data_IF_399494308925
#
_entry.id   IF_399494308925
#
_cell.length_a   1.000
_cell.length_b   1.000
_cell.length_c   1.000
_cell.angle_alpha   90.00
_cell.angle_beta   90.00
_cell.angle_gamma   90.00
#
_symmetry.space_group_name_H-M   'P 1'
#
loop_
_entity.id
_entity.type
_entity.pdbx_description
1 polymer ?
#
# COMPACT_ATOMS: atom_id res chain seq x y z
N UNK A 1 -6.65 34.63 -5.35
CA UNK A 1 -5.21 34.44 -5.03
C UNK A 1 -4.98 33.18 -4.09
N UNK A 2 -5.63 32.88 -3.06
CA UNK A 2 -5.33 32.22 -1.84
C UNK A 2 -5.45 30.86 -2.41
N UNK A 3 -6.38 30.21 -2.96
CA UNK A 3 -6.35 28.66 -3.59
C UNK A 3 -5.67 28.48 -4.32
N UNK A 4 -4.46 28.95 -5.41
CA UNK A 4 -3.42 28.30 -5.86
C UNK A 4 -2.69 27.94 -5.50
N UNK A 5 -1.94 28.63 -4.29
CA UNK A 5 -0.59 28.07 -3.03
C UNK A 5 -1.06 26.89 -2.58
N UNK A 6 -1.94 26.88 -2.26
CA UNK A 6 -2.65 25.06 -1.71
C UNK A 6 -2.26 23.93 -2.54
N UNK A 7 -2.34 23.94 -3.91
CA UNK A 7 -2.24 22.77 -5.08
C UNK A 7 -0.51 22.75 -5.29
N UNK A 8 -0.19 23.97 -5.28
CA UNK A 8 1.18 23.48 -5.63
C UNK A 8 2.38 22.86 -4.71
N UNK A 9 1.95 23.13 -3.53
CA UNK A 9 2.57 22.86 -1.86
C UNK A 9 2.45 21.26 -1.51
N UNK A 10 1.25 20.75 -2.48
CA UNK A 10 0.91 19.01 -2.50
C UNK A 10 1.10 18.81 -3.51
N UNK A 11 1.52 19.28 -4.83
CA UNK A 11 2.41 18.64 -5.35
C UNK A 11 3.65 18.09 -5.43
N UNK A 12 4.51 19.46 -4.99
CA UNK A 12 5.64 18.98 -4.71
C UNK A 12 6.36 17.99 -3.68
N UNK A 13 5.24 17.93 -2.84
CA UNK A 13 5.19 16.79 -1.88
C UNK A 13 5.03 15.29 -1.97
N UNK A 14 4.41 15.17 -2.97
CA UNK A 14 3.99 14.25 -3.69
C UNK A 14 4.86 13.73 -4.57
N UNK A 15 5.77 14.58 -5.31
CA UNK A 15 6.65 14.24 -6.34
C UNK A 15 8.06 13.58 -5.67
N UNK A 16 8.43 14.26 -4.21
CA UNK A 16 9.67 13.73 -3.67
C UNK A 16 9.31 12.62 -3.02
N UNK A 17 8.06 12.52 -2.61
CA UNK A 17 7.53 11.02 -2.30
C UNK A 17 7.45 9.97 -3.20
N UNK A 18 7.35 10.35 -4.62
CA UNK A 18 7.43 9.24 -5.68
C UNK A 18 8.80 8.89 -6.08
N UNK A 19 9.80 9.60 -6.36
CA UNK A 19 11.14 9.67 -6.28
C UNK A 19 11.70 8.57 -5.58
N UNK A 20 11.40 9.14 -4.16
CA UNK A 20 11.65 8.18 -2.89
C UNK A 20 11.52 6.64 -3.16
N UNK A 21 10.20 6.74 -3.33
CA UNK A 21 9.50 5.51 -3.90
C UNK A 21 10.01 4.81 -4.87
N UNK A 22 10.40 5.02 -5.96
CA UNK A 22 11.08 4.78 -6.57
C UNK A 22 12.50 3.61 -6.82
N UNK A 23 13.26 4.72 -5.99
CA UNK A 23 14.09 4.43 -6.14
C UNK A 23 13.98 3.17 -4.50
N UNK A 24 13.38 3.12 -4.08
CA UNK A 24 13.24 2.19 -2.67
C UNK A 24 12.76 0.79 -3.57
N UNK A 25 11.64 0.58 -4.23
CA UNK A 25 10.81 -0.62 -5.18
C UNK A 25 12.23 -1.23 -6.05
N UNK A 26 13.26 -0.32 -6.59
CA UNK A 26 14.33 -1.15 -7.44
C UNK A 26 15.17 -1.42 -6.78
N UNK A 27 15.58 -0.96 -5.10
CA UNK A 27 16.49 -1.61 -4.55
C UNK A 27 15.87 -2.94 -4.42
N UNK A 28 14.26 -3.03 -4.02
CA UNK A 28 13.48 -4.27 -3.42
C UNK A 28 13.30 -5.19 -3.84
N UNK A 29 13.32 -4.92 -5.42
CA UNK A 29 13.27 -6.15 -6.60
C UNK A 29 14.26 -7.28 -6.53
N UNK A 30 15.50 -6.39 -6.50
CA UNK A 30 16.79 -7.42 -6.25
C UNK A 30 16.92 -7.95 -4.86
N UNK A 31 16.03 -8.46 -4.00
CA UNK A 31 16.40 -9.12 -3.09
C UNK A 31 15.13 -10.12 -2.28
N UNK A 32 15.29 -11.12 -2.61
CA UNK A 32 13.66 -12.31 -2.66
C UNK A 32 13.93 -12.39 -1.02
N UNK A 33 13.76 -11.17 0.36
CA UNK A 33 13.51 -11.18 1.64
C UNK A 33 12.25 -12.14 1.84
N UNK A 34 11.35 -12.47 0.83
CA UNK A 34 10.51 -13.10 1.01
C UNK A 34 10.28 -14.64 1.36
N UNK A 35 11.22 -15.59 1.52
CA UNK A 35 11.74 -16.65 1.29
C UNK A 35 11.74 -16.62 2.70
N UNK A 36 12.50 -15.94 3.49
CA UNK A 36 12.92 -15.84 5.09
C UNK A 36 12.52 -16.05 6.08
N UNK A 37 10.35 -15.66 5.70
CA UNK A 37 9.46 -15.30 6.41
C UNK A 37 8.73 -16.34 6.25
N UNK A 38 8.66 -17.35 5.78
CA UNK A 38 7.93 -18.73 5.42
C UNK A 38 8.92 -19.93 5.74
N UNK A 39 10.21 -19.29 6.33
CA UNK A 39 11.16 -20.54 6.07
C UNK A 39 11.42 -20.98 7.66
N UNK A 40 10.45 -20.17 8.71
CA UNK A 40 10.79 -20.68 10.03
C UNK A 40 9.79 -21.50 10.29
N UNK A 41 10.29 -22.75 10.02
CA UNK A 41 9.15 -23.97 10.24
C UNK A 41 9.89 -24.47 11.69
N UNK A 42 9.22 -23.60 12.98
CA UNK A 42 8.87 -24.56 14.10
C UNK A 42 7.61 -24.92 14.04
N UNK A 43 7.86 -26.37 14.55
CA UNK A 43 6.67 -26.92 14.61
C UNK A 43 6.03 -26.52 14.98
N UNK A 44 4.55 -27.07 14.29
CA UNK A 44 2.39 -26.25 14.31
C UNK A 44 2.52 -26.44 16.07
N UNK A 45 2.75 -25.22 16.65
CA UNK A 45 1.65 -24.98 17.68
C UNK A 45 0.12 -24.70 17.59
N UNK A 46 -0.89 -25.49 18.26
CA UNK A 46 -1.75 -25.90 17.85
C UNK A 46 -3.06 -24.70 17.41
N UNK A 47 -2.35 -23.37 17.87
CA UNK A 47 -3.26 -22.04 17.26
C UNK A 47 -2.22 -21.56 16.24
N UNK A 48 -2.59 -21.94 15.15
CA UNK A 48 -2.48 -20.99 13.87
C UNK A 48 -3.20 -19.66 13.64
N UNK A 49 -2.30 -18.75 13.98
CA UNK A 49 -2.45 -17.34 14.17
C UNK A 49 -3.34 -17.02 12.68
N UNK A 50 -4.60 -16.23 12.66
CA UNK A 50 -5.26 -16.21 11.00
C UNK A 50 -4.00 -15.12 10.23
N UNK A 51 -3.08 -14.63 11.02
CA UNK A 51 -2.35 -13.86 10.05
C UNK A 51 -1.42 -14.96 8.90
N UNK A 52 -0.83 -15.88 9.79
CA UNK A 52 0.16 -16.85 9.15
C UNK A 52 -0.67 -18.00 7.82
N UNK A 53 -2.06 -18.18 8.45
CA UNK A 53 -2.43 -18.55 7.33
C UNK A 53 -2.74 -18.12 6.26
N UNK A 54 -3.01 -16.88 6.43
CA UNK A 54 -3.69 -16.15 5.31
C UNK A 54 -2.23 -15.51 4.77
N UNK A 55 -1.05 -15.29 5.06
CA UNK A 55 0.07 -15.01 4.50
C UNK A 55 0.46 -16.28 3.88
N UNK A 56 0.42 -17.54 4.34
CA UNK A 56 0.96 -18.65 3.84
C UNK A 56 -0.43 -18.33 2.34
N UNK A 57 -1.69 -18.47 2.09
CA UNK A 57 -2.18 -18.78 1.04
C UNK A 57 -1.87 -17.90 0.45
N UNK A 58 -1.78 -16.91 0.15
CA UNK A 58 -1.06 -15.51 -0.47
C UNK A 58 0.10 -16.00 -1.42
N UNK A 59 0.99 -16.30 -0.43
CA UNK A 59 2.40 -16.84 -0.90
C UNK A 59 2.42 -17.81 -2.28
N UNK A 60 1.06 -18.50 -2.31
CA UNK A 60 1.23 -19.46 -3.46
C UNK A 60 1.18 -19.22 -5.13
N UNK A 61 0.29 -18.12 -4.48
CA UNK A 61 -0.19 -17.15 -5.92
C UNK A 61 0.89 -16.90 -6.76
N UNK A 62 1.31 -17.34 -7.77
CA UNK A 62 2.59 -16.85 -9.08
C UNK A 62 2.23 -15.73 -9.35
N UNK A 63 3.28 -14.79 -9.73
CA UNK A 63 3.27 -13.08 -9.74
C UNK A 63 3.28 -13.41 -11.26
N UNK A 64 2.73 -12.25 -11.81
CA UNK A 64 2.57 -12.11 -13.23
C UNK A 64 3.62 -11.31 -14.14
N UNK A 65 3.96 -11.98 -15.18
CA UNK A 65 4.80 -11.12 -16.15
C UNK A 65 4.35 -9.46 -16.40
N UNK A 66 5.37 -8.79 -17.13
CA UNK A 66 4.84 -7.51 -17.91
C UNK A 66 3.40 -7.73 -18.33
N UNK A 67 3.80 -8.97 -19.69
CA UNK A 67 3.19 -8.86 -20.48
C UNK A 67 1.29 -9.77 -20.01
N UNK A 68 1.39 -10.01 -19.39
CA UNK A 68 0.41 -10.85 -18.12
C UNK A 68 -0.11 -10.01 -17.82
N UNK A 69 0.54 -9.01 -17.18
CA UNK A 69 -0.26 -7.68 -16.64
C UNK A 69 -0.84 -7.05 -17.40
N UNK A 70 -0.50 -6.63 -18.71
CA UNK A 70 -1.22 -5.82 -20.08
C UNK A 70 -2.09 -6.98 -20.41
N UNK A 71 -2.08 -8.39 -20.47
CA UNK A 71 -3.13 -8.81 -21.36
C UNK A 71 -4.89 -9.22 -19.98
N UNK A 72 -4.59 -9.39 -18.99
CA UNK A 72 -5.02 -9.47 -18.05
C UNK A 72 -6.31 -8.18 -17.23
N UNK A 73 -5.39 -7.12 -17.62
CA UNK A 73 -5.99 -5.84 -17.24
C UNK A 73 -6.97 -4.89 -18.72
N UNK A 74 -6.57 -5.67 -19.64
CA UNK A 74 -7.39 -5.44 -20.63
C UNK A 74 -8.29 -6.14 -21.10
N UNK A 75 -8.44 -7.33 -20.11
CA UNK A 75 -9.58 -8.26 -19.90
C UNK A 75 -10.38 -7.51 -19.16
N UNK A 76 -10.09 -7.53 -18.11
CA UNK A 76 -10.53 -6.93 -16.88
C UNK A 76 -10.78 -5.86 -17.40
N UNK A 77 -10.61 -4.37 -17.93
CA UNK A 77 -11.43 -3.55 -18.23
C UNK A 77 -12.74 -3.72 -19.16
N UNK A 78 -12.77 -4.95 -19.83
CA UNK A 78 -13.96 -5.08 -20.53
C UNK A 78 -15.06 -6.02 -20.15
N UNK A 79 -14.60 -6.27 -18.29
CA UNK A 79 -15.81 -6.73 -17.79
C UNK A 79 -15.51 -8.42 -17.57
N UNK A 80 -14.15 -8.53 -17.77
CA UNK A 80 -13.94 -9.68 -17.72
C UNK A 80 -14.02 -10.47 -16.03
N UNK A 81 -14.24 -10.79 -15.30
CA UNK A 81 -14.39 -11.49 -13.76
C UNK A 81 -13.21 -12.12 -13.89
N UNK A 82 -12.96 -12.71 -14.23
CA UNK A 82 -11.82 -14.11 -14.16
C UNK A 82 -10.71 -13.37 -14.41
N UNK A 83 -10.55 -12.47 -15.24
CA UNK A 83 -9.41 -11.78 -15.25
C UNK A 83 -9.00 -11.06 -14.16
N UNK A 84 -10.09 -10.18 -13.54
CA UNK A 84 -10.28 -8.92 -12.67
C UNK A 84 -9.78 -9.98 -11.35
N UNK A 85 -10.14 -11.27 -11.27
CA UNK A 85 -9.84 -11.86 -9.92
C UNK A 85 -8.26 -12.26 -9.81
N UNK A 86 -7.49 -12.59 -11.13
CA UNK A 86 -6.10 -12.97 -11.26
C UNK A 86 -5.58 -12.20 -10.98
N UNK A 87 -5.58 -10.54 -11.46
CA UNK A 87 -5.14 -9.58 -11.31
C UNK A 87 -4.29 -9.47 -9.85
N UNK A 88 -6.14 -9.41 -8.82
CA UNK A 88 -6.36 -9.09 -7.46
C UNK A 88 -5.20 -10.36 -7.04
N UNK A 89 -5.26 -11.32 -6.94
CA UNK A 89 -5.03 -12.48 -6.14
C UNK A 89 -3.47 -12.73 -6.23
N UNK A 90 -2.79 -12.17 -7.85
CA UNK A 90 -1.79 -12.44 -7.73
C UNK A 90 -0.24 -11.01 -6.72
N UNK A 91 -1.16 -10.04 -6.76
CA UNK A 91 -0.74 -9.07 -6.15
C UNK A 91 -1.09 -8.54 -4.86
N UNK A 92 -2.21 -9.76 -4.15
CA UNK A 92 -1.97 -9.47 -2.27
C UNK A 92 -0.84 -10.06 -1.93
N UNK A 93 0.74 -9.90 -1.92
CA UNK A 93 1.91 -9.84 -1.08
C UNK A 93 2.06 -8.77 -1.78
N UNK A 94 1.95 -7.89 -2.79
CA UNK A 94 2.52 -6.27 -2.61
C UNK A 94 1.62 -5.51 -1.62
N UNK A 95 0.35 -5.67 -1.32
CA UNK A 95 -0.63 -4.80 -0.43
C UNK A 95 0.12 -5.59 0.77
N UNK A 96 0.19 -6.67 1.38
CA UNK A 96 1.16 -6.79 2.59
C UNK A 96 2.13 -6.08 2.57
N UNK A 97 3.46 -5.90 1.91
CA UNK A 97 4.71 -5.64 2.16
C UNK A 97 4.30 -3.75 1.99
N UNK A 98 3.54 -3.39 1.33
CA UNK A 98 3.11 -1.97 1.79
C UNK A 98 2.30 -1.81 3.51
N UNK A 99 1.04 -2.55 3.71
CA UNK A 99 0.45 -2.49 5.01
C UNK A 99 1.83 -2.68 6.57
N UNK A 100 2.87 -3.23 6.52
CA UNK A 100 3.65 -3.98 7.43
C UNK A 100 4.52 -2.44 7.46
N UNK A 101 4.83 -1.55 6.48
CA UNK A 101 5.27 -0.08 6.84
C UNK A 101 4.69 0.68 8.13
N UNK A 102 3.20 0.51 7.65
CA UNK A 102 2.21 1.25 8.75
C UNK A 102 2.09 0.20 10.15
N UNK A 103 2.46 -0.66 9.97
CA UNK A 103 2.24 -1.75 11.66
C UNK A 103 2.49 -0.54 12.52
N UNK A 104 1.89 -1.07 14.00
CA UNK A 104 1.75 -0.30 15.11
C UNK A 104 1.39 1.37 14.75
N UNK A 105 0.66 1.73 13.86
CA UNK A 105 -0.37 3.09 14.05
C UNK A 105 -1.61 3.20 14.58
N UNK A 106 -1.95 2.29 15.47
CA UNK A 106 -3.22 2.27 15.87
C UNK A 106 -4.26 1.05 15.00
N UNK A 107 -3.77 0.16 14.00
CA UNK A 107 -4.48 -0.56 13.39
C UNK A 107 -3.84 -1.90 13.15
N UNK A 108 -4.28 -3.00 13.54
CA UNK A 108 -3.86 -4.55 13.48
C UNK A 108 -3.57 -4.45 11.77
N UNK A 109 -2.35 -5.40 12.11
CA UNK A 109 -1.76 -5.58 10.80
C UNK A 109 -2.78 -5.92 9.45
N UNK A 110 -3.70 -6.88 9.93
CA UNK A 110 -4.70 -7.39 9.11
C UNK A 110 -5.89 -6.78 8.85
N UNK A 111 -6.37 -5.67 9.59
CA UNK A 111 -7.13 -4.47 9.26
C UNK A 111 -6.72 -3.61 8.16
N UNK A 112 -5.09 -3.24 8.36
CA UNK A 112 -4.67 -2.62 7.55
C UNK A 112 -4.45 -3.36 5.92
N UNK A 113 -4.20 -4.35 5.99
CA UNK A 113 -4.14 -5.35 4.87
C UNK A 113 -5.27 -5.53 3.96
N UNK A 114 -6.44 -5.54 4.83
CA UNK A 114 -7.90 -5.13 4.34
C UNK A 114 -8.01 -4.01 3.51
N UNK A 115 -7.75 -2.80 4.24
CA UNK A 115 -7.91 -1.40 3.80
C UNK A 115 -7.15 -1.24 2.24
N UNK A 116 -6.05 -1.99 2.85
CA UNK A 116 -4.92 -2.37 1.44
C UNK A 116 -5.86 -2.92 0.16
N UNK A 117 -6.01 -3.62 0.50
CA UNK A 117 -7.04 -4.88 -0.72
C UNK A 117 -8.49 -3.97 -1.62
N UNK A 118 -8.94 -3.42 -0.58
CA UNK A 118 -9.49 -2.02 -1.04
C UNK A 118 -9.06 -1.24 -2.00
N UNK A 119 -7.91 -0.91 -1.92
CA UNK A 119 -7.64 0.01 -2.72
C UNK A 119 -6.64 -0.64 -3.85
N UNK A 120 -6.21 -1.65 -3.46
CA UNK A 120 -5.92 -3.15 -5.17
C UNK A 120 -6.98 -2.87 -5.79
N UNK A 121 -8.21 -3.58 -5.48
CA UNK A 121 -9.57 -3.61 -6.54
C UNK A 121 -9.16 -2.33 -7.49
N UNK A 122 -9.93 -1.12 -6.59
CA UNK A 122 -9.57 0.44 -7.39
C UNK A 122 -8.45 0.77 -7.98
N UNK A 123 -6.99 0.05 -7.57
CA UNK A 123 -6.57 -0.04 -9.08
C UNK A 123 -6.51 -0.69 -9.93
N UNK A 124 -6.91 -1.82 -9.73
CA UNK A 124 -7.28 -3.02 -10.93
C UNK A 124 -8.55 -2.65 -11.70
N UNK A 125 -9.66 -1.91 -11.81
CA UNK A 125 -10.30 -0.95 -12.14
C UNK A 125 -9.98 -0.02 -12.93
N UNK A 126 -9.12 0.95 -12.59
CA UNK A 126 -8.53 1.84 -12.98
C UNK A 126 -7.00 1.62 -13.70
N UNK A 127 -6.56 0.73 -13.34
CA UNK A 127 -5.59 0.53 -14.30
C UNK A 127 -5.48 0.76 -15.81
N UNK A 128 -4.49 1.58 -16.67
CA UNK A 128 -4.65 1.89 -17.91
C UNK A 128 -3.03 1.28 -18.45
N UNK A 129 -3.24 0.17 -19.18
CA UNK A 129 -2.05 -0.92 -19.34
C UNK A 129 -1.40 -0.52 -20.59
N UNK A 130 -1.69 0.39 -21.43
CA UNK A 130 -1.63 1.10 -22.35
C UNK A 130 -0.34 2.95 -22.28
N UNK A 131 -0.23 2.92 -21.02
CA UNK A 131 0.36 4.08 -20.49
C UNK A 131 1.91 3.59 -20.48
N UNK A 132 2.31 2.25 -20.18
CA UNK A 132 3.47 1.54 -20.64
C UNK A 132 4.17 1.44 -19.20
N UNK A 133 3.77 1.37 -17.71
CA UNK A 133 4.38 1.36 -16.51
C UNK A 133 3.70 0.04 -16.08
N UNK A 134 4.71 -0.30 -15.20
CA UNK A 134 4.29 -1.75 -13.84
C UNK A 134 2.84 -1.65 -13.48
N UNK A 135 2.18 -2.44 -13.24
CA UNK A 135 1.10 -2.14 -12.12
C UNK A 135 1.26 -2.19 -11.06
N UNK A 136 2.46 -2.46 -10.55
CA UNK A 136 2.84 -2.38 -8.91
C UNK A 136 2.83 -1.08 -8.77
N UNK A 137 3.75 -0.41 -9.56
CA UNK A 137 3.87 1.08 -9.46
C UNK A 137 2.37 2.29 -9.14
N UNK A 138 1.38 1.63 -10.37
CA UNK A 138 -0.12 2.62 -9.87
C UNK A 138 -0.57 1.61 -8.57
N UNK A 139 -0.72 1.28 -8.57
CA UNK A 139 -1.32 0.56 -7.30
C UNK A 139 -0.82 0.71 -6.18
N UNK A 140 0.30 0.66 -6.06
CA UNK A 140 1.32 1.45 -4.83
C UNK A 140 0.64 2.94 -4.29
N UNK A 141 0.23 3.57 -4.99
CA UNK A 141 -0.40 4.93 -4.76
C UNK A 141 -1.81 4.45 -4.00
N UNK A 142 -2.37 3.65 -4.33
CA UNK A 142 -3.94 3.63 -4.12
C UNK A 142 -4.31 2.65 -3.25
N UNK A 143 -3.55 1.54 -2.65
CA UNK A 143 -3.00 0.82 -1.45
C UNK A 143 -2.65 2.02 -0.72
N UNK A 144 -1.61 2.71 -0.78
CA UNK A 144 -0.72 3.74 0.35
C UNK A 144 -2.40 4.86 0.98
N UNK A 145 -2.74 5.10 0.16
CA UNK A 145 -4.06 6.58 -0.03
C UNK A 145 -4.66 5.44 0.57
N UNK A 146 -5.49 4.44 0.61
CA UNK A 146 -6.68 3.68 0.97
C UNK A 146 -6.10 3.18 2.64
N UNK A 147 -5.04 3.12 3.07
CA UNK A 147 -4.57 3.01 4.10
C UNK A 147 -4.56 3.91 4.93
N UNK A 148 -3.88 4.73 4.63
CA UNK A 148 -3.56 6.27 4.90
C UNK A 148 -4.99 7.09 5.23
N UNK A 149 -5.88 6.49 4.69
CA UNK A 149 -7.51 7.14 5.20
C UNK A 149 -7.84 6.60 6.13
N UNK A 150 -8.07 5.00 6.21
CA UNK A 150 -8.40 4.09 7.58
C UNK A 150 -7.86 4.93 8.59
N UNK A 151 -6.43 4.91 8.74
CA UNK A 151 -5.96 5.11 9.60
C UNK A 151 -6.24 6.35 10.15
N UNK A 152 -6.11 7.44 9.49
CA UNK A 152 -7.11 8.89 9.81
C UNK A 152 -8.24 8.70 10.30
N UNK A 153 -9.20 7.88 9.82
CA UNK A 153 -10.70 7.63 10.13
C UNK A 153 -10.69 6.66 11.06
N UNK A 154 -10.01 5.58 11.62
CA UNK A 154 -10.93 4.43 12.30
C UNK A 154 -9.37 4.56 13.80
N UNK A 155 -8.41 5.01 13.64
CA UNK A 155 -7.39 4.74 15.29
C UNK A 155 -7.83 5.49 16.42
N UNK A 156 -8.61 6.31 16.40
CA UNK A 156 -9.08 7.41 16.95
C UNK A 156 -10.49 6.73 17.55
N UNK A 157 -10.75 6.68 18.96
CA UNK A 157 -12.11 6.70 20.01
C UNK A 157 -13.10 7.66 19.21
N UNK A 158 -12.48 8.90 19.36
CA UNK A 158 -13.38 10.15 19.08
C UNK A 158 -13.03 10.36 17.89
N UNK A 159 -14.10 10.26 16.67
CA UNK A 159 -13.01 10.32 15.20
C UNK A 159 -13.25 11.81 15.61
N UNK A 160 -12.26 12.41 14.11
CA UNK A 160 -11.56 13.99 13.99
C UNK A 160 -11.71 13.98 12.19
N UNK A 161 -12.51 15.26 12.02
CA UNK A 161 -12.19 15.45 10.69
C UNK A 161 -10.55 15.36 10.20
N UNK A 162 -10.57 14.94 8.96
CA UNK A 162 -9.15 14.19 8.28
C UNK A 162 -8.20 16.10 7.98
N UNK A 163 -8.70 17.07 7.65
CA UNK A 163 -8.38 18.27 7.90
C UNK A 163 -7.71 18.60 9.35
N UNK A 164 -8.06 18.53 10.21
CA UNK A 164 -8.05 18.24 12.20
C UNK A 164 -6.77 17.72 12.00
N UNK A 165 -6.48 16.30 11.44
CA UNK A 165 -5.32 15.17 11.69
C UNK A 165 -4.61 15.72 10.79
N UNK A 166 -4.89 16.72 9.65
CA UNK A 166 -3.61 16.94 8.69
C UNK A 166 -2.41 17.86 9.38
N UNK A 167 -3.65 19.00 10.13
CA UNK A 167 -3.13 19.78 11.00
C UNK A 167 -2.16 19.61 11.77
N UNK A 168 -3.00 19.00 12.66
CA UNK A 168 -2.20 18.32 14.17
C UNK A 168 -0.98 17.69 13.81
N UNK A 169 -0.46 16.59 12.54
CA UNK A 169 0.51 16.14 12.04
C UNK A 169 1.58 17.14 11.61
N UNK A 170 0.89 18.19 10.74
CA UNK A 170 1.94 19.81 10.69
C UNK A 170 2.81 19.90 12.00
N UNK A 171 1.98 20.36 12.66
CA UNK A 171 2.39 20.76 14.37
C UNK A 171 3.24 19.90 14.93
N UNK A 172 2.72 18.44 14.69
CA UNK A 172 3.47 17.52 15.33
C UNK A 172 4.86 17.20 14.76
N UNK A 173 5.29 17.31 13.58
CA UNK A 173 6.01 17.45 12.67
C UNK A 173 7.82 18.56 13.04
N UNK A 174 6.67 19.76 13.20
CA UNK A 174 7.56 20.82 13.39
C UNK A 174 7.68 21.15 14.89
N UNK A 175 6.93 20.93 15.47
CA UNK A 175 7.46 20.57 17.15
C UNK A 175 8.31 19.68 16.96
N UNK A 176 8.32 18.63 16.36
CA UNK A 176 10.12 17.70 16.62
C UNK A 176 10.85 18.32 15.69
N UNK A 177 11.05 18.99 14.97
CA UNK A 177 12.28 19.81 13.90
C UNK A 177 12.61 20.70 14.72
N UNK A 178 11.87 21.82 15.93
CA UNK A 178 12.49 22.49 16.88
C UNK A 178 12.90 22.12 17.99
N UNK A 179 12.85 20.96 18.27
CA UNK A 179 12.91 19.92 19.73
C UNK A 179 14.67 19.53 19.04
N UNK A 180 14.89 19.03 18.30
CA UNK A 180 16.39 18.97 17.48
C UNK A 180 16.97 19.89 17.10
N UNK A 181 16.35 20.89 17.04
CA UNK A 181 17.12 22.27 16.86
C UNK A 181 17.55 22.98 18.16
N UNK A 182 17.15 22.52 18.96
CA UNK A 182 17.31 23.65 20.26
C UNK A 182 17.98 22.51 20.99
N UNK A 183 18.31 21.01 20.81
CA UNK A 183 19.35 20.67 21.93
C UNK A 183 21.15 20.57 21.42
#
# INVERSE_FOLDING_TARGET
MRQQKSNTIELDVVDDIEQAVEKELVKAESKDKFKDIVSNKEAPSKNLDATQLYLGEIGFSPLLTADEEKYFSRRALKGDEASRQRMIVSNLRLVVKIARRYNNRGLALLDLVEEGNLGLIRAVEKFDPERGFRFSTYATWWIRQTIERAIMNQTRTIRLPIHVVKELNVYLRTARELAQKLD
#
